data_IF_675269276855
#
_entry.id   IF_675269276855
#
_cell.length_a   1.000
_cell.length_b   1.000
_cell.length_c   1.000
_cell.angle_alpha   90.00
_cell.angle_beta   90.00
_cell.angle_gamma   90.00
#
_symmetry.space_group_name_H-M   'P 1'
#
loop_
_entity.id
_entity.type
_entity.pdbx_description
1 polymer ?
#
# COMPACT_ATOMS: atom_id res chain seq x y z
N UNK A 1 29.80 -18.06 -5.18
CA UNK A 1 29.85 -16.59 -6.02
C UNK A 1 28.10 -15.73 -4.69
N UNK A 2 29.07 -15.02 -4.13
CA UNK A 2 28.13 -14.20 -3.02
C UNK A 2 26.69 -13.57 -3.58
N UNK A 3 25.77 -14.20 -3.27
CA UNK A 3 24.81 -13.36 -3.68
C UNK A 3 24.10 -12.60 -2.34
N UNK A 4 24.38 -11.52 -2.19
CA UNK A 4 24.66 -10.31 -1.26
C UNK A 4 23.50 -9.59 -1.81
N UNK A 5 22.04 -9.36 -1.54
CA UNK A 5 21.79 -8.30 -1.29
C UNK A 5 20.29 -8.45 -0.86
N UNK A 6 19.80 -7.83 0.42
CA UNK A 6 18.33 -7.39 0.31
C UNK A 6 19.33 -6.44 1.40
N UNK A 7 18.36 -4.87 0.91
CA UNK A 7 18.66 -3.77 1.81
C UNK A 7 17.75 -4.22 3.13
N UNK A 8 18.68 -4.78 3.94
CA UNK A 8 18.55 -4.76 5.37
C UNK A 8 17.88 -3.11 5.82
N UNK A 9 17.37 -2.54 6.24
CA UNK A 9 16.52 -1.48 7.02
C UNK A 9 16.99 -2.36 8.35
N UNK A 10 18.32 -1.68 8.50
CA UNK A 10 18.78 -1.74 10.10
C UNK A 10 18.10 -1.53 10.90
N UNK A 11 18.12 -2.58 11.51
CA UNK A 11 16.69 -2.60 13.03
C UNK A 11 17.16 -1.60 13.41
N UNK A 12 17.89 -0.53 13.64
CA UNK A 12 18.26 0.58 14.64
C UNK A 12 18.00 2.08 13.48
N UNK A 13 17.48 1.59 12.15
CA UNK A 13 17.06 3.10 11.68
C UNK A 13 15.49 3.70 11.34
N UNK A 14 15.14 4.84 11.29
CA UNK A 14 13.87 5.31 11.25
C UNK A 14 13.28 4.81 10.58
N UNK A 15 12.05 4.66 11.07
CA UNK A 15 10.82 3.92 10.09
C UNK A 15 10.63 5.17 9.16
N UNK A 16 10.81 4.40 7.71
CA UNK A 16 10.16 5.57 6.38
C UNK A 16 8.96 6.11 6.20
N UNK A 17 8.10 5.57 7.29
CA UNK A 17 6.87 6.01 7.11
C UNK A 17 6.50 7.50 7.66
N UNK A 18 7.40 8.39 8.09
CA UNK A 18 7.44 9.70 8.15
C UNK A 18 6.73 9.92 10.28
N UNK A 19 7.03 8.70 10.58
CA UNK A 19 6.81 8.40 12.11
C UNK A 19 7.51 9.28 13.15
N UNK A 20 8.95 9.67 12.60
CA UNK A 20 10.22 9.63 13.49
C UNK A 20 10.36 8.27 14.61
N UNK A 21 9.30 7.40 14.53
CA UNK A 21 9.48 6.26 15.38
C UNK A 21 11.25 5.62 14.96
N UNK A 22 11.54 4.23 15.73
CA UNK A 22 12.26 3.09 14.86
C UNK A 22 11.60 2.27 14.16
N UNK A 23 11.87 1.95 12.96
CA UNK A 23 11.38 0.76 12.25
C UNK A 23 10.68 -0.28 12.92
N UNK A 24 11.80 -0.76 14.14
CA UNK A 24 11.24 -1.95 15.25
C UNK A 24 10.36 -1.92 15.39
N UNK A 25 9.63 -0.36 16.18
CA UNK A 25 9.03 -0.12 16.94
C UNK A 25 7.55 0.55 16.03
N UNK A 26 7.77 0.38 14.90
CA UNK A 26 6.50 1.34 14.26
C UNK A 26 6.39 0.13 13.26
N UNK A 27 6.45 0.50 11.83
CA UNK A 27 5.93 -0.90 11.21
C UNK A 27 6.38 -1.69 10.83
N UNK A 28 7.31 -2.49 11.69
CA UNK A 28 7.65 -3.67 11.89
C UNK A 28 7.20 -4.25 12.27
N UNK A 29 6.37 -4.07 13.66
CA UNK A 29 5.53 -4.97 14.13
C UNK A 29 4.29 -5.13 13.52
N UNK A 30 3.84 -4.28 12.74
CA UNK A 30 2.41 -4.69 11.55
C UNK A 30 3.15 -5.77 10.81
N UNK A 31 4.16 -5.54 10.23
CA UNK A 31 4.63 -6.07 8.95
C UNK A 31 4.93 -7.85 8.94
N UNK A 32 5.33 -7.68 10.84
CA UNK A 32 5.65 -9.34 11.39
C UNK A 32 4.46 -9.76 12.09
N UNK A 33 3.07 -8.87 11.62
CA UNK A 33 1.69 -9.45 12.33
C UNK A 33 1.63 -9.70 13.18
N UNK A 34 2.49 -9.12 14.35
CA UNK A 34 2.70 -8.56 15.75
C UNK A 34 1.11 -7.96 16.40
N UNK A 35 1.19 -6.48 15.63
CA UNK A 35 -0.15 -5.66 15.85
C UNK A 35 -1.04 -6.05 14.05
N UNK A 36 -1.69 -4.84 14.17
CA UNK A 36 -2.72 -4.28 13.58
C UNK A 36 -2.72 -2.98 13.40
N UNK A 37 -3.15 -2.46 12.36
CA UNK A 37 -3.11 -0.81 12.44
C UNK A 37 -4.43 -1.03 13.01
N UNK A 38 -4.50 0.12 13.76
CA UNK A 38 -5.65 0.83 14.31
C UNK A 38 -6.21 1.92 13.73
N UNK A 39 -5.70 2.72 12.60
CA UNK A 39 -6.44 3.49 11.55
C UNK A 39 -6.07 3.12 10.29
N UNK A 40 -6.94 4.00 9.53
CA UNK A 40 -6.56 3.96 8.13
C UNK A 40 -5.04 4.63 7.80
N UNK A 41 -5.09 5.63 8.68
CA UNK A 41 -3.56 6.35 8.06
C UNK A 41 -2.19 5.68 8.72
N UNK A 42 -2.55 4.54 9.78
CA UNK A 42 -1.16 3.87 10.51
C UNK A 42 -1.17 2.96 9.19
N UNK A 43 -2.20 2.07 8.71
CA UNK A 43 -2.53 1.50 7.73
C UNK A 43 -1.65 2.06 6.16
N UNK A 44 -1.94 2.93 5.88
CA UNK A 44 -1.45 3.49 4.82
C UNK A 44 0.15 3.75 5.32
N UNK A 45 0.32 4.43 6.61
CA UNK A 45 1.79 4.74 7.00
C UNK A 45 2.72 3.12 6.40
N UNK A 46 2.23 2.01 7.00
CA UNK A 46 2.89 0.83 6.91
C UNK A 46 2.81 0.36 5.90
N UNK A 47 2.15 0.49 4.73
CA UNK A 47 1.86 -0.14 2.83
C UNK A 47 3.26 0.80 2.52
N UNK A 48 3.15 2.08 2.66
CA UNK A 48 4.62 2.91 2.39
C UNK A 48 6.00 2.00 2.73
N UNK A 49 5.90 2.23 4.20
CA UNK A 49 7.23 1.41 4.30
C UNK A 49 7.55 -0.32 3.63
N UNK A 50 6.07 -1.01 3.58
CA UNK A 50 6.13 -1.98 2.76
C UNK A 50 6.59 -1.95 1.38
N UNK A 51 6.12 -1.19 0.62
CA UNK A 51 6.56 -0.33 -0.86
C UNK A 51 7.94 -0.04 -0.70
N UNK A 52 8.42 0.51 0.54
CA UNK A 52 10.10 0.64 0.67
C UNK A 52 11.02 -0.48 0.92
N UNK A 53 9.98 -1.18 1.48
CA UNK A 53 11.04 -2.52 1.62
C UNK A 53 10.88 -3.40 0.94
N UNK A 54 10.06 -3.62 -0.08
CA UNK A 54 9.21 -4.47 -1.01
C UNK A 54 8.58 -5.87 -0.52
N UNK A 55 8.08 -5.84 0.78
CA UNK A 55 7.01 -6.65 1.56
C UNK A 55 5.83 -6.65 0.50
N UNK A 56 5.89 -7.34 -0.47
CA UNK A 56 4.87 -7.25 -1.28
C UNK A 56 3.65 -8.40 -0.61
N UNK A 57 4.21 -9.30 0.68
CA UNK A 57 3.18 -10.10 0.95
C UNK A 57 2.33 -9.25 1.96
N UNK A 58 2.97 -8.24 2.98
CA UNK A 58 2.42 -7.05 3.59
C UNK A 58 1.13 -6.39 2.66
N UNK A 59 1.55 -5.96 1.34
CA UNK A 59 0.92 -5.22 0.58
C UNK A 59 -0.23 -6.22 0.05
N UNK A 60 -0.26 -7.20 -0.07
CA UNK A 60 -1.52 -8.27 -0.87
C UNK A 60 -1.92 -8.14 0.43
N UNK A 61 -1.73 -8.89 1.77
CA UNK A 61 -2.68 -9.16 3.14
C UNK A 61 -3.09 -7.78 3.63
N UNK A 62 -2.89 -6.80 3.49
CA UNK A 62 -3.56 -5.71 3.48
C UNK A 62 -4.41 -4.98 2.70
N UNK A 63 -4.42 -5.37 1.61
CA UNK A 63 -5.44 -4.95 0.69
C UNK A 63 -6.64 -5.81 1.18
N UNK A 64 -7.72 -5.38 0.34
CA UNK A 64 -9.44 -5.67 0.59
C UNK A 64 -9.14 -7.23 0.22
N UNK A 65 -9.72 -8.27 0.97
CA UNK A 65 -9.54 -9.73 1.01
C UNK A 65 -10.48 -10.37 -0.19
N UNK A 66 -11.53 -9.90 -1.02
CA UNK A 66 -12.11 -10.08 -2.10
C UNK A 66 -11.13 -9.39 -3.58
N UNK A 67 -10.40 -8.23 -3.36
CA UNK A 67 -9.48 -7.88 -4.60
C UNK A 67 -7.70 -8.85 -4.60
N UNK A 68 -7.36 -9.52 -2.94
CA UNK A 68 -6.05 -10.34 -3.12
C UNK A 68 -6.21 -10.75 -4.09
N UNK A 69 -6.93 -12.19 -4.55
CA UNK A 69 -6.75 -12.74 -5.95
C UNK A 69 -6.24 -11.93 -7.07
N UNK A 70 -7.09 -10.58 -7.12
CA UNK A 70 -6.88 -10.25 -8.62
C UNK A 70 -5.85 -8.82 -8.26
N UNK A 71 -4.39 -9.03 -7.40
CA UNK A 71 -3.26 -8.46 -7.53
C UNK A 71 -2.23 -9.07 -8.12
N UNK A 72 -1.62 -8.13 -9.05
CA UNK A 72 -0.57 -8.35 -10.36
C UNK A 72 0.56 -8.25 -9.17
N UNK A 73 1.11 -9.12 -8.38
CA UNK A 73 2.25 -9.10 -7.64
C UNK A 73 3.42 -8.80 -7.51
N UNK A 74 3.74 -9.37 -9.15
CA UNK A 74 5.30 -9.34 -10.85
C UNK A 74 4.76 -8.02 -10.69
N UNK A 75 3.69 -6.94 -10.82
CA UNK A 75 4.10 -5.27 -11.42
C UNK A 75 4.16 -4.91 -10.37
N UNK A 76 3.62 -5.43 -8.91
CA UNK A 76 3.76 -4.28 -7.71
C UNK A 76 5.38 -4.16 -6.94
N UNK A 77 6.19 -5.60 -7.33
CA UNK A 77 7.11 -5.77 -7.02
C UNK A 77 8.30 -5.25 -8.38
N UNK A 78 7.73 -5.01 -9.47
CA UNK A 78 8.36 -4.42 -10.31
C UNK A 78 8.33 -2.69 -10.20
N UNK A 79 7.11 -2.62 -9.91
CA UNK A 79 7.27 -1.12 -9.71
C UNK A 79 8.06 -0.61 -8.02
N UNK A 80 7.45 -1.32 -7.20
CA UNK A 80 8.72 -1.46 -5.95
C UNK A 80 10.24 -1.04 -6.51
N UNK A 81 10.38 -2.47 -7.10
CA UNK A 81 12.12 -2.07 -7.13
C UNK A 81 12.66 -0.65 -7.97
N UNK A 82 11.68 -0.48 -8.97
CA UNK A 82 11.90 0.92 -9.92
C UNK A 82 11.89 2.00 -9.02
N UNK A 83 11.12 2.13 -8.35
CA UNK A 83 10.63 3.31 -7.78
C UNK A 83 11.48 3.51 -6.17
N UNK A 84 12.67 4.18 -6.03
CA UNK A 84 13.06 5.07 -5.22
C UNK A 84 12.29 5.68 -4.07
N UNK A 85 11.69 5.32 -3.38
CA UNK A 85 10.96 5.83 -2.17
C UNK A 85 11.85 6.86 -0.96
N UNK A 86 11.76 8.60 -0.93
CA UNK A 86 12.62 9.55 -0.63
C UNK A 86 11.68 9.55 0.59
N UNK A 87 10.08 9.82 0.56
CA UNK A 87 9.79 10.36 1.59
C UNK A 87 7.89 10.41 1.26
N UNK A 88 7.36 10.31 2.45
CA UNK A 88 6.20 10.36 2.60
C UNK A 88 5.15 11.48 3.34
N UNK A 89 4.30 12.49 3.35
CA UNK A 89 3.44 12.90 4.10
C UNK A 89 1.90 12.77 3.47
N UNK A 90 1.45 12.51 4.94
CA UNK A 90 -0.11 12.25 5.25
C UNK A 90 -0.09 14.18 5.27
N UNK A 91 -1.56 14.10 4.24
CA UNK A 91 -1.89 15.51 4.12
C UNK A 91 -3.50 15.78 5.04
N UNK A 92 -4.36 14.94 4.91
CA UNK A 92 -5.34 14.98 5.57
C UNK A 92 -5.95 13.55 5.69
N UNK A 93 -6.70 13.26 6.67
CA UNK A 93 -7.63 12.02 7.05
C UNK A 93 -8.83 12.23 7.09
N UNK A 94 -9.81 11.73 6.84
CA UNK A 94 -11.41 11.55 6.87
C UNK A 94 -11.88 10.54 7.60
N UNK A 95 -12.35 10.43 8.74
CA UNK A 95 -12.66 9.17 9.37
C UNK A 95 -11.85 7.94 9.61
N UNK A 96 -12.06 6.78 9.84
CA UNK A 96 -10.59 6.28 9.65
C UNK A 96 -9.74 5.49 10.71
N UNK A 97 -10.75 6.54 11.97
CA UNK A 97 -10.42 6.31 13.70
C UNK A 97 -10.92 4.56 14.28
N UNK A 98 -10.49 4.11 15.12
CA UNK A 98 -10.98 3.11 15.64
C UNK A 98 -12.40 2.69 15.79
N UNK A 99 -13.05 3.60 15.55
CA UNK A 99 -15.01 3.69 15.85
C UNK A 99 -15.00 3.22 14.67
N UNK A 100 -14.70 4.13 13.75
CA UNK A 100 -14.95 3.90 12.50
C UNK A 100 -15.02 2.36 11.58
N UNK A 101 -16.08 2.21 10.55
CA UNK A 101 -15.65 1.23 9.64
C UNK A 101 -15.26 1.28 8.64
N UNK A 102 -15.15 2.54 7.90
CA UNK A 102 -14.12 3.62 6.54
C UNK A 102 -13.57 4.41 7.14
N UNK A 103 -12.68 4.68 5.67
CA UNK A 103 -11.85 5.88 6.20
C UNK A 103 -11.20 6.18 4.39
N UNK A 104 -10.62 7.72 4.75
CA UNK A 104 -9.95 8.24 3.40
C UNK A 104 -8.55 8.91 4.31
N UNK A 105 -7.53 8.64 3.31
CA UNK A 105 -6.23 9.14 3.54
C UNK A 105 -5.23 9.66 2.24
N UNK A 106 -5.45 11.19 2.45
CA UNK A 106 -4.69 11.83 1.74
C UNK A 106 -3.18 12.17 1.98
N UNK A 107 -2.70 11.34 0.56
CA UNK A 107 -0.94 11.70 1.05
C UNK A 107 -0.06 12.17 -0.13
N UNK A 108 1.42 12.36 0.12
CA UNK A 108 2.11 12.32 -0.75
C UNK A 108 3.28 11.38 -0.43
N UNK A 109 3.22 10.35 -1.50
CA UNK A 109 4.80 9.98 -1.72
C UNK A 109 5.84 10.34 -2.65
N UNK A 110 6.92 10.30 -2.22
CA UNK A 110 7.73 11.24 -2.85
C UNK A 110 8.87 9.83 -3.09
N UNK A 111 9.60 9.61 -4.79
CA UNK A 111 10.34 8.97 -5.49
C UNK A 111 11.07 9.42 -6.09
N UNK A 112 12.26 8.85 -6.37
CA UNK A 112 13.06 8.83 -7.68
C UNK A 112 12.75 7.48 -8.34
N UNK A 113 13.56 7.49 -9.60
CA UNK A 113 13.19 6.25 -10.51
C UNK A 113 14.67 6.42 -11.27
N UNK A 114 14.93 4.92 -10.65
CA UNK A 114 16.11 4.51 -11.12
C UNK A 114 17.49 4.57 -12.20
N UNK A 115 16.22 4.27 -13.57
CA UNK A 115 16.24 4.41 -14.99
C UNK A 115 15.70 6.29 -15.41
N UNK A 116 15.84 6.85 -14.88
CA UNK A 116 15.76 8.16 -15.12
C UNK A 116 17.11 9.00 -16.02
N UNK A 117 17.03 8.61 -17.48
CA UNK A 117 18.39 9.31 -17.91
C UNK A 117 18.72 10.55 -17.35
N UNK A 118 17.38 11.19 -17.10
CA UNK A 118 17.48 12.85 -16.45
C UNK A 118 18.06 13.30 -14.98
N UNK A 119 17.66 11.82 -14.27
CA UNK A 119 17.75 11.75 -12.71
C UNK A 119 19.83 12.29 -13.01
N UNK A 120 19.74 13.97 -11.87
CA UNK A 120 20.96 14.13 -11.64
C UNK A 120 20.64 14.07 -10.16
N UNK A 121 21.91 14.18 -8.99
CA UNK A 121 21.65 14.04 -8.01
C UNK A 121 21.19 15.35 -6.99
N UNK A 122 20.55 16.49 -8.25
CA UNK A 122 20.14 18.20 -7.86
C UNK A 122 18.70 18.18 -7.95
N UNK A 123 17.94 16.82 -8.64
CA UNK A 123 16.57 16.83 -9.19
C UNK A 123 15.99 16.36 -8.01
N UNK A 124 15.07 16.96 -8.25
CA UNK A 124 13.76 17.12 -7.24
C UNK A 124 12.78 15.94 -7.55
N UNK A 125 12.60 14.78 -6.32
CA UNK A 125 11.85 14.21 -6.33
C UNK A 125 10.51 13.87 -7.19
N UNK A 126 10.07 13.33 -7.74
CA UNK A 126 8.34 12.79 -7.78
C UNK A 126 7.86 12.70 -6.97
N UNK A 127 6.45 13.36 -6.86
CA UNK A 127 5.57 12.98 -6.21
C UNK A 127 4.36 12.49 -6.63
N UNK A 128 3.64 11.77 -6.02
CA UNK A 128 2.72 10.98 -6.41
C UNK A 128 1.52 11.66 -5.35
N UNK A 129 0.35 12.51 -5.14
CA UNK A 129 -0.35 12.65 -4.51
C UNK A 129 -1.88 11.63 -4.89
N UNK A 130 -2.47 11.16 -3.76
CA UNK A 130 -3.49 10.08 -3.49
C UNK A 130 -4.22 10.43 -2.81
N UNK A 131 -5.58 9.78 -2.39
CA UNK A 131 -6.78 9.73 -1.82
C UNK A 131 -7.06 8.42 -1.82
N UNK A 132 -6.69 7.95 -0.77
CA UNK A 132 -7.12 6.37 -0.98
C UNK A 132 -7.66 6.14 0.15
N UNK A 133 -8.83 5.16 0.00
CA UNK A 133 -10.00 4.78 0.57
C UNK A 133 -9.72 3.48 1.18
N UNK A 134 -9.91 3.71 2.53
CA UNK A 134 -9.66 1.81 3.72
C UNK A 134 -10.67 1.40 4.24
N UNK A 135 -11.14 0.04 4.24
CA UNK A 135 -12.48 -0.41 5.01
C UNK A 135 -11.84 -1.35 6.54
N UNK A 136 -12.84 -1.28 7.08
CA UNK A 136 -12.67 -2.15 8.36
C UNK A 136 -13.32 -3.42 8.13
N UNK A 137 -13.27 -4.22 8.41
CA UNK A 137 -13.82 -6.16 8.28
C UNK A 137 -13.04 -6.40 9.37
N UNK A 138 -14.37 -6.78 10.22
CA UNK A 138 -13.44 -7.67 11.72
C UNK A 138 -12.36 -6.92 12.36
N UNK A 139 -13.12 -5.99 12.84
CA UNK A 139 -11.44 -4.82 13.39
C UNK A 139 -10.19 -4.93 12.86
N UNK A 140 -10.10 -5.12 11.56
CA UNK A 140 -9.17 -5.23 10.64
C UNK A 140 -9.01 -4.28 9.47
N UNK A 141 -8.60 -2.93 9.47
CA UNK A 141 -8.38 -1.65 7.75
C UNK A 141 -7.77 -2.96 6.76
N UNK A 142 -8.20 -2.60 6.04
CA UNK A 142 -7.64 -3.14 4.66
C UNK A 142 -7.91 -1.80 3.63
N UNK A 143 -6.79 -1.61 3.03
CA UNK A 143 -6.87 -0.67 1.39
C UNK A 143 -7.82 -1.27 0.22
N UNK A 144 -8.42 -0.30 0.13
CA UNK A 144 -9.48 -1.30 -1.24
C UNK A 144 -8.27 -0.16 -2.47
N UNK A 145 -8.54 -1.25 -3.07
CA UNK A 145 -7.56 -1.06 -4.71
C UNK A 145 -8.65 -0.68 -5.13
N UNK A 146 -8.49 0.49 -6.37
CA UNK A 146 -9.26 1.29 -7.76
C UNK A 146 -9.32 0.20 -8.76
N UNK A 147 -10.91 0.12 -8.67
CA UNK A 147 -11.26 -0.91 -9.46
C UNK A 147 -10.96 -0.87 -10.94
N UNK A 148 -10.25 0.57 -10.97
CA UNK A 148 -9.91 0.60 -12.67
C UNK A 148 -8.86 0.07 -13.02
N UNK A 149 -7.93 0.17 -11.90
CA UNK A 149 -6.67 -0.80 -12.08
C UNK A 149 -6.57 -2.45 -11.96
N UNK A 150 -7.53 -2.54 -11.01
CA UNK A 150 -7.77 -4.03 -11.26
C UNK A 150 -8.00 -4.58 -12.77
N UNK A 151 -9.00 -3.77 -13.48
CA UNK A 151 -10.26 -4.34 -14.37
C UNK A 151 -8.54 -4.00 -15.87
N UNK A 152 -8.25 -3.12 -15.89
CA UNK A 152 -7.01 -2.55 -16.88
C UNK A 152 -5.31 -3.41 -16.70
N UNK A 153 -5.44 -4.36 -15.65
CA UNK A 153 -4.30 -5.36 -15.91
C UNK A 153 -4.63 -6.39 -16.32
N UNK A 154 -5.54 -6.29 -17.13
CA UNK A 154 -6.11 -7.55 -17.84
C UNK A 154 -6.75 -8.82 -17.16
N UNK A 155 -7.10 -8.35 -15.70
CA UNK A 155 -7.84 -9.70 -14.92
C UNK A 155 -9.44 -9.28 -15.15
N UNK A 156 -9.62 -10.83 -15.28
CA UNK A 156 -11.03 -10.88 -15.67
C UNK A 156 -11.62 -11.36 -14.12
N UNK A 157 -12.37 -10.59 -13.94
CA UNK A 157 -13.98 -10.57 -12.88
C UNK A 157 -14.58 -11.19 -13.13
N UNK A 158 -14.90 -12.58 -13.26
CA UNK A 158 -16.61 -13.47 -13.30
C UNK A 158 -17.50 -13.01 -12.73
N UNK A 159 -18.52 -12.11 -14.35
CA UNK A 159 -19.89 -12.09 -13.74
C UNK A 159 -20.47 -12.47 -12.05
N UNK A 160 -20.47 -13.72 -12.15
CA UNK A 160 -20.46 -14.38 -10.57
C UNK A 160 -20.15 -14.16 -9.55
N UNK A 161 -18.74 -13.75 -9.68
CA UNK A 161 -17.55 -13.30 -8.89
C UNK A 161 -18.35 -12.18 -7.43
N UNK A 162 -18.24 -12.41 -6.17
CA UNK A 162 -18.16 -11.05 -5.24
C UNK A 162 -17.56 -9.82 -5.86
N UNK A 163 -18.52 -9.03 -5.97
CA UNK A 163 -17.76 -7.79 -6.20
C UNK A 163 -16.60 -7.27 -5.83
N UNK A 164 -15.54 -6.94 -6.85
CA UNK A 164 -14.20 -6.12 -5.47
C UNK A 164 -14.27 -5.05 -5.07
N UNK A 165 -15.66 -3.77 -5.18
CA UNK A 165 -15.41 -3.20 -4.29
C UNK A 165 -15.68 -3.44 -3.08
N UNK A 166 -16.14 -4.46 -2.60
CA UNK A 166 -16.10 -4.86 -1.25
C UNK A 166 -17.92 -4.95 -0.82
N UNK A 167 -18.60 -4.99 -1.81
CA UNK A 167 -20.12 -4.46 -1.65
C UNK A 167 -20.91 -5.96 -1.45
N UNK A 168 -20.40 -7.13 -1.52
CA UNK A 168 -20.74 -8.08 -1.66
C UNK A 168 -21.48 -8.89 -2.09
N UNK A 169 -22.07 -7.98 -3.28
CA UNK A 169 -22.97 -8.46 -4.51
C UNK A 169 -21.94 -8.91 -5.22
N UNK A 170 -22.84 -9.77 -6.21
CA UNK A 170 -22.34 -10.52 -7.18
C UNK A 170 -21.86 -9.10 -8.43
N UNK A 171 -20.87 -9.64 -8.82
CA UNK A 171 -20.21 -8.82 -9.80
C UNK A 171 -20.76 -7.67 -11.16
N UNK A 172 -21.53 -8.67 -11.71
CA UNK A 172 -22.67 -8.62 -12.68
C UNK A 172 -24.38 -7.34 -12.12
N UNK A 173 -24.12 -7.63 -10.78
CA UNK A 173 -25.93 -6.65 -10.07
C UNK A 173 -24.70 -5.52 -9.35
N UNK A 174 -23.27 -5.02 -9.07
CA UNK A 174 -23.11 -4.13 -8.89
C UNK A 174 -21.81 -3.36 -9.87
N UNK A 175 -20.65 -3.66 -9.75
CA UNK A 175 -20.02 -2.41 -10.75
C UNK A 175 -19.78 -3.22 -12.02
N UNK A 176 -19.95 -4.14 -12.92
CA UNK A 176 -20.06 -5.26 -14.05
C UNK A 176 -21.69 -4.68 -14.16
N UNK A 177 -22.37 -3.75 -13.88
CA UNK A 177 -23.63 -3.49 -15.06
C UNK A 177 -23.31 -2.96 -16.47
#
# INVERSE_FOLDING_TARGET
MRINCPMQTKDTSKCPCDSNQLYTECCHLLHQGVKHAESAAQLMRSRYSAHVSGNIQYLVNTTLPVQQAYLNTKEIADWANRAQWTGLAVVSQKAGQPQDDEGWVEFIASYNTKYDAKYDANSEPKQHQENSYFKKIQQRWYFVYPLEGLLNQGQKVSRNDPCPCGSERKYKKCCGK
#
